data_IF_166776386299
#
_entry.id   IF_166776386299
#
_cell.length_a   1.000
_cell.length_b   1.000
_cell.length_c   1.000
_cell.angle_alpha   90.00
_cell.angle_beta   90.00
_cell.angle_gamma   90.00
#
_symmetry.space_group_name_H-M   'P 1'
#
loop_
_entity.id
_entity.type
_entity.pdbx_description
1 polymer ?
#
# COMPACT_ATOMS: atom_id res chain seq x y z
N UNK A 1 -1.17 10.83 -9.95
CA UNK A 1 -2.48 10.57 -9.75
C UNK A 1 -2.31 9.37 -9.30
N UNK A 2 -2.26 9.26 -8.09
CA UNK A 2 -2.45 7.31 -7.59
C UNK A 2 -3.35 6.38 -8.39
N UNK A 3 -2.70 5.46 -8.87
CA UNK A 3 -3.35 4.30 -9.76
C UNK A 3 -4.42 3.73 -8.83
N UNK A 4 -4.41 3.80 -6.84
CA UNK A 4 -5.68 3.57 -6.33
C UNK A 4 -6.38 4.61 -5.80
N UNK A 5 -7.32 4.19 -5.77
CA UNK A 5 -8.89 5.16 -5.46
C UNK A 5 -8.53 6.14 -4.49
N UNK A 6 -9.72 7.38 -3.96
CA UNK A 6 -9.62 8.02 -2.92
C UNK A 6 -9.94 7.49 -1.74
N UNK A 7 -9.33 7.31 -0.65
CA UNK A 7 -9.57 6.94 0.51
C UNK A 7 -8.47 5.46 1.16
N UNK A 8 -7.69 5.19 0.20
CA UNK A 8 -6.90 3.96 0.31
C UNK A 8 -5.36 4.98 1.03
N UNK A 9 -4.55 4.31 2.48
CA UNK A 9 -4.16 4.80 2.94
C UNK A 9 -2.74 3.88 2.22
N UNK A 10 -1.67 4.99 2.48
CA UNK A 10 -0.32 4.47 1.69
C UNK A 10 0.57 3.01 2.09
N UNK A 11 -0.23 2.61 3.45
CA UNK A 11 0.50 1.34 3.66
C UNK A 11 -0.60 -0.19 2.64
N UNK A 12 -1.71 0.38 2.90
CA UNK A 12 -2.50 -0.16 1.81
C UNK A 12 -2.28 -0.69 0.61
N UNK A 13 -1.95 0.46 -0.17
CA UNK A 13 -1.68 0.72 -1.25
C UNK A 13 -0.59 -0.18 -1.46
N UNK A 14 1.17 -0.11 -0.54
CA UNK A 14 2.02 -0.78 -0.71
C UNK A 14 1.62 -2.47 -0.44
N UNK A 15 0.41 -2.88 0.23
CA UNK A 15 0.50 -4.08 0.34
C UNK A 15 -0.47 -4.56 -1.17
N UNK A 16 -0.92 -3.73 -1.53
CA UNK A 16 -1.94 -3.90 -3.06
C UNK A 16 -0.70 -4.34 -4.17
N UNK A 17 0.34 -3.24 -4.38
CA UNK A 17 1.76 -3.73 -5.03
C UNK A 17 2.64 -5.01 -4.44
N UNK A 18 2.55 -4.94 -3.25
CA UNK A 18 3.56 -6.66 -2.81
C UNK A 18 2.94 -7.85 -3.70
N UNK A 19 1.50 -7.64 -3.10
CA UNK A 19 0.90 -9.24 -3.90
C UNK A 19 0.85 -9.18 -5.17
N UNK A 20 0.56 -7.97 -5.88
CA UNK A 20 0.94 -7.93 -7.47
C UNK A 20 2.10 -7.85 -8.10
N UNK A 21 3.32 -7.49 -7.49
CA UNK A 21 4.54 -7.51 -7.72
C UNK A 21 5.18 -9.41 -7.14
N UNK A 22 4.49 -9.89 -6.63
CA UNK A 22 4.85 -11.70 -6.20
C UNK A 22 3.95 -12.14 -7.67
N UNK A 23 2.79 -11.78 -8.11
CA UNK A 23 1.86 -12.51 -8.77
C UNK A 23 3.04 -12.16 -10.41
N UNK A 24 3.61 -10.77 -10.53
CA UNK A 24 4.61 -10.18 -11.73
C UNK A 24 5.59 -11.28 -12.04
N UNK A 25 6.83 -11.77 -10.61
CA UNK A 25 7.30 -12.35 -10.50
C UNK A 25 7.32 -13.45 -10.69
N UNK A 26 6.06 -14.21 -10.83
CA UNK A 26 5.63 -15.32 -11.50
C UNK A 26 5.60 -15.16 -12.94
N UNK A 27 5.25 -14.27 -13.63
CA UNK A 27 4.91 -13.98 -14.96
C UNK A 27 3.72 -13.75 -15.29
N UNK A 28 2.80 -13.09 -13.76
CA UNK A 28 1.14 -13.16 -13.88
C UNK A 28 1.03 -11.76 -13.93
N UNK A 29 0.19 -10.74 -14.53
CA UNK A 29 -0.44 -9.35 -14.09
C UNK A 29 -1.61 -9.56 -14.03
N UNK A 30 -2.45 -8.54 -13.33
CA UNK A 30 -3.66 -8.55 -12.85
C UNK A 30 -4.49 -7.90 -14.16
N UNK A 31 -5.62 -8.53 -14.66
CA UNK A 31 -6.39 -8.10 -15.34
C UNK A 31 -7.95 -7.72 -15.18
N UNK A 32 -8.08 -7.60 -14.02
CA UNK A 32 -9.75 -7.75 -13.90
C UNK A 32 -9.45 -7.93 -12.35
N UNK A 33 -10.92 -8.35 -12.01
CA UNK A 33 -11.54 -8.15 -10.61
C UNK A 33 -13.08 -9.03 -10.82
N UNK A 34 -12.97 -10.24 -10.18
CA UNK A 34 -14.71 -10.84 -10.47
C UNK A 34 -15.59 -11.10 -8.87
N UNK A 35 -16.31 -11.82 -8.96
CA UNK A 35 -17.25 -12.02 -7.55
C UNK A 35 -15.92 -12.64 -6.87
N UNK A 36 -15.16 -13.65 -7.27
CA UNK A 36 -14.44 -14.29 -6.49
C UNK A 36 -12.71 -13.74 -6.36
N UNK A 37 -12.39 -12.34 -6.77
CA UNK A 37 -11.79 -11.51 -6.40
C UNK A 37 -10.74 -11.51 -7.64
N UNK A 38 -9.16 -10.91 -7.58
CA UNK A 38 -8.34 -10.26 -8.42
C UNK A 38 -7.77 -12.09 -9.63
N UNK A 39 -8.30 -11.37 -10.58
CA UNK A 39 -7.84 -12.35 -11.90
C UNK A 39 -6.30 -11.64 -12.22
N UNK A 40 -5.06 -13.22 -12.14
CA UNK A 40 -4.31 -12.96 -13.10
C UNK A 40 -4.06 -13.94 -13.51
N UNK A 41 -3.68 -13.06 -15.12
CA UNK A 41 -3.04 -13.68 -16.43
C UNK A 41 -1.55 -14.12 -16.69
N UNK A 42 -0.91 -14.80 -17.35
CA UNK A 42 0.29 -14.81 -17.80
C UNK A 42 0.35 -13.45 -18.79
N UNK A 43 1.45 -13.15 -18.87
CA UNK A 43 1.98 -11.78 -19.23
C UNK A 43 3.28 -11.58 -19.76
N UNK A 44 3.93 -11.21 -20.97
CA UNK A 44 5.39 -11.68 -21.22
C UNK A 44 6.24 -11.01 -20.16
N UNK A 45 7.29 -11.14 -20.10
CA UNK A 45 8.36 -10.76 -19.18
C UNK A 45 8.58 -9.64 -18.80
N UNK A 46 8.80 -8.66 -20.51
CA UNK A 46 8.98 -7.71 -20.36
C UNK A 46 7.73 -6.51 -19.75
N UNK A 47 6.82 -7.07 -19.77
CA UNK A 47 5.47 -6.51 -18.97
C UNK A 47 5.15 -6.28 -17.76
N UNK A 48 6.13 -7.53 -17.13
CA UNK A 48 5.93 -8.00 -15.62
C UNK A 48 7.32 -7.36 -15.06
N UNK A 49 8.78 -6.94 -15.64
CA UNK A 49 9.31 -6.12 -15.15
C UNK A 49 9.20 -4.74 -15.47
N UNK A 50 8.07 -4.14 -16.37
CA UNK A 50 7.65 -2.95 -16.33
C UNK A 50 7.00 -2.57 -14.87
N UNK A 51 5.93 -3.38 -14.64
CA UNK A 51 5.12 -3.16 -13.94
C UNK A 51 5.94 -3.16 -12.15
N UNK A 52 6.54 -4.35 -12.26
CA UNK A 52 7.60 -4.15 -10.73
C UNK A 52 8.14 -3.22 -10.20
N UNK A 53 9.04 -2.40 -11.60
CA UNK A 53 9.46 -1.00 -12.08
C UNK A 53 8.08 0.56 -11.41
N UNK A 54 7.25 -0.01 -12.00
CA UNK A 54 6.26 1.19 -11.29
C UNK A 54 5.67 0.92 -10.45
N UNK A 55 5.60 0.36 -9.55
CA UNK A 55 5.45 -0.11 -8.78
C UNK A 55 6.24 0.32 -7.40
N UNK A 56 7.08 0.39 -7.85
CA UNK A 56 8.34 0.93 -7.19
C UNK A 56 8.48 2.79 -7.17
N UNK A 57 7.89 3.36 -8.44
CA UNK A 57 7.69 4.56 -8.98
C UNK A 57 6.50 5.13 -7.81
N UNK A 58 5.51 4.36 -7.96
CA UNK A 58 4.05 4.88 -7.34
C UNK A 58 4.38 5.18 -5.41
N UNK A 59 5.06 3.93 -5.00
CA UNK A 59 5.27 3.62 -3.74
C UNK A 59 6.46 5.61 -3.43
N UNK A 60 7.59 5.60 -4.18
CA UNK A 60 7.73 6.95 -4.24
C UNK A 60 7.42 7.77 -4.11
N UNK A 61 6.47 8.28 -5.12
CA UNK A 61 5.52 9.43 -5.33
C UNK A 61 4.41 9.42 -3.82
N UNK A 62 3.89 8.21 -3.70
CA UNK A 62 3.33 8.38 -2.24
C UNK A 62 4.06 9.16 -0.88
N UNK A 63 5.07 8.27 -0.87
CA UNK A 63 6.09 8.53 0.14
C UNK A 63 6.39 10.20 0.38
N UNK A 64 6.84 10.77 -1.45
CA UNK A 64 6.67 12.26 -0.75
C UNK A 64 5.95 12.85 -0.67
N UNK A 65 4.86 12.47 -1.03
CA UNK A 65 3.69 13.39 -0.54
C UNK A 65 2.94 13.14 0.78
N UNK A 66 3.46 12.22 1.46
CA UNK A 66 2.99 11.68 2.86
C UNK A 66 4.21 13.00 3.20
N UNK A 67 5.62 12.85 3.22
CA UNK A 67 6.89 13.63 3.76
C UNK A 67 6.06 15.24 3.53
N UNK A 68 5.79 15.48 2.55
CA UNK A 68 5.29 17.20 2.47
C UNK A 68 4.10 17.27 3.06
N UNK A 69 2.85 16.24 3.28
CA UNK A 69 1.72 17.04 4.52
C UNK A 69 2.30 16.80 5.69
N UNK A 70 3.38 16.00 5.76
CA UNK A 70 3.78 16.02 7.30
C UNK A 70 4.06 17.23 7.84
N UNK A 71 5.35 17.32 7.18
CA UNK A 71 5.66 19.09 7.20
C UNK A 71 4.94 20.05 7.51
N UNK A 72 4.13 20.20 6.55
CA UNK A 72 2.80 21.17 6.47
C UNK A 72 1.98 20.78 7.76
N UNK A 73 2.04 19.48 8.26
CA UNK A 73 0.92 19.72 9.75
C UNK A 73 1.94 19.80 10.65
N UNK A 74 3.23 19.72 11.00
CA UNK A 74 3.87 19.93 11.59
C UNK A 74 3.94 21.46 12.36
N UNK A 75 4.18 21.96 11.05
CA UNK A 75 4.42 23.38 11.09
C UNK A 75 2.73 24.34 11.31
N UNK A 76 2.09 23.77 11.26
CA UNK A 76 0.53 23.92 11.45
C UNK A 76 0.37 23.93 12.67
N UNK A 77 0.81 22.89 13.61
CA UNK A 77 0.45 22.54 14.74
C UNK A 77 1.42 23.16 15.94
N UNK A 78 2.82 23.22 15.57
CA UNK A 78 3.98 24.71 16.17
C UNK A 78 3.03 25.92 15.80
N UNK A 79 2.50 26.66 15.04
CA UNK A 79 1.96 27.65 15.09
C UNK A 79 0.82 27.64 16.29
N UNK A 80 0.13 27.34 16.40
CA UNK A 80 -1.18 26.44 17.35
C UNK A 80 -0.50 26.32 18.93
N UNK A 81 0.52 25.93 19.17
CA UNK A 81 1.30 25.51 19.83
C UNK A 81 0.98 24.24 21.01
N UNK A 82 0.90 23.28 20.11
CA UNK A 82 0.34 21.88 20.06
C UNK A 82 2.17 21.25 19.95
N UNK A 83 2.47 20.37 21.00
CA UNK A 83 3.43 19.79 21.37
C UNK A 83 3.45 18.45 20.90
N UNK A 84 2.97 17.75 19.84
CA UNK A 84 3.19 16.59 19.25
C UNK A 84 4.39 16.32 18.44
N UNK A 85 4.90 14.97 18.67
CA UNK A 85 6.14 14.35 17.81
C UNK A 85 4.98 14.01 16.65
N UNK A 86 4.75 14.09 15.60
CA UNK A 86 4.05 14.11 14.45
C UNK A 86 4.88 12.67 14.13
N UNK A 87 6.38 12.93 14.03
CA UNK A 87 7.09 11.05 13.76
C UNK A 87 6.93 9.83 14.35
N UNK A 88 6.41 10.52 15.34
CA UNK A 88 6.08 9.24 16.43
C UNK A 88 4.67 8.93 16.44
N UNK A 89 3.84 9.71 16.25
CA UNK A 89 1.98 9.29 15.90
C UNK A 89 2.49 8.36 14.97
N UNK A 90 2.88 9.29 13.78
CA UNK A 90 2.72 8.95 12.21
C UNK A 90 3.44 6.97 12.07
N UNK A 91 4.20 6.71 12.80
CA UNK A 91 5.41 5.76 13.38
C UNK A 91 4.05 4.40 13.93
N UNK A 92 3.29 5.18 15.30
CA UNK A 92 2.92 4.03 15.62
C UNK A 92 1.39 3.72 15.58
N UNK A 93 0.65 4.96 14.18
CA UNK A 93 -0.26 4.48 13.45
C UNK A 93 0.14 3.76 12.11
N UNK A 94 0.96 3.68 11.56
CA UNK A 94 1.57 2.67 10.24
C UNK A 94 1.81 1.51 11.14
N UNK A 95 1.74 1.19 12.04
CA UNK A 95 2.10 -0.25 12.84
C UNK A 95 0.64 -0.44 12.97
N UNK A 96 -0.31 0.38 13.80
CA UNK A 96 -1.89 -0.86 14.07
C UNK A 96 -2.19 -0.92 12.52
N UNK A 97 -1.95 0.42 11.61
CA UNK A 97 -2.90 0.19 10.16
C UNK A 97 -1.85 -1.10 9.66
N UNK A 98 -0.89 -2.09 10.04
CA UNK A 98 -0.36 -3.13 9.05
C UNK A 98 -0.45 -3.79 10.31
N UNK A 99 -1.18 -3.75 11.42
CA UNK A 99 -1.47 -5.44 12.28
C UNK A 99 -2.90 -5.52 12.05
N UNK A 100 -3.73 -4.28 11.51
CA UNK A 100 -4.92 -4.82 11.22
C UNK A 100 -5.09 -6.16 10.31
N UNK A 101 -3.81 -5.43 9.14
CA UNK A 101 -3.92 -6.49 7.79
C UNK A 101 -3.28 -7.85 7.92
N UNK A 102 -1.88 -7.69 8.87
CA UNK A 102 -2.01 -8.99 9.43
C UNK A 102 -2.29 -9.61 9.79
N UNK A 103 -3.29 -9.13 10.31
CA UNK A 103 -4.85 -10.43 11.42
C UNK A 103 -5.91 -10.11 10.22
N UNK A 104 -5.86 -9.72 9.42
CA UNK A 104 -7.09 -10.34 8.35
C UNK A 104 -6.74 -11.11 7.19
N UNK A 105 -5.18 -11.25 7.45
CA UNK A 105 -4.67 -12.45 6.39
C UNK A 105 -4.81 -14.07 7.07
N UNK A 106 -5.60 -13.89 8.32
CA UNK A 106 -5.76 -15.12 8.64
C UNK A 106 -7.04 -15.74 9.22
N UNK A 107 -7.97 -14.91 8.27
CA UNK A 107 -9.39 -15.83 8.47
C UNK A 107 -9.62 -16.49 6.94
N UNK A 108 -8.98 -17.15 7.06
CA UNK A 108 -9.67 -18.35 6.16
C UNK A 108 -9.53 -19.67 7.16
N UNK A 109 -10.81 -20.33 6.76
CA UNK A 109 -11.31 -21.25 7.73
C UNK A 109 -9.90 -22.61 7.43
N UNK A 110 -9.86 -22.96 8.59
CA UNK A 110 -8.70 -24.13 8.89
C UNK A 110 -10.45 -25.02 8.90
N UNK A 111 -10.95 -25.60 7.78
CA UNK A 111 -12.28 -26.60 7.97
C UNK A 111 -11.42 -27.82 8.47
N UNK A 112 -11.35 -28.29 9.70
CA UNK A 112 -10.77 -29.73 10.25
C UNK A 112 -11.92 -30.82 9.74
N UNK A 113 -10.73 -31.39 9.34
CA UNK A 113 -11.17 -32.53 8.15
C UNK A 113 -11.15 -33.47 9.58
#
# INVERSE_FOLDING_TARGET
MSEYGSGISFARACAYDKERIKEALKGRLLCGEDENGFIFKEAPKEECEKFIIKAFDNAVYHARGALAAGRAMDNYLKSKHVKVNMKEYMYYRSIEEHRDYENDEYKYDIEDE
#
